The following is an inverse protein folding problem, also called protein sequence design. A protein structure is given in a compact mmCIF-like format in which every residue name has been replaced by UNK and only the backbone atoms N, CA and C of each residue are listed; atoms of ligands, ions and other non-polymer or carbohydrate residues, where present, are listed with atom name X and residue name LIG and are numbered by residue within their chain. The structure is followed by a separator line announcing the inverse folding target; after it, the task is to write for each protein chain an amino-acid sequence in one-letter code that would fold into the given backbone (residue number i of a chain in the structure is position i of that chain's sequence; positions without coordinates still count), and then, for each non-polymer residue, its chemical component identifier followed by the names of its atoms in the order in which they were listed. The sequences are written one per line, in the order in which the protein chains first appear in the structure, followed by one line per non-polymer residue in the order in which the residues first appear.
data_IF_472643916237
#
_entry.id   IF_472643916237
#
_cell.length_a   1.000
_cell.length_b   1.000
_cell.length_c   1.000
_cell.angle_alpha   90.00
_cell.angle_beta   90.00
_cell.angle_gamma   90.00
#
_symmetry.space_group_name_H-M   'P 1'
#
loop_
_entity.id
_entity.type
_entity.pdbx_description
1 polymer ?
#
# COMPACT_ATOMS: atom_id res chain seq x y z
N UNK A 1 3.65 18.23 -7.26
CA UNK A 1 2.75 17.24 -6.97
C UNK A 1 2.07 16.79 -5.87
N UNK A 2 2.86 17.34 -4.82
CA UNK A 2 2.19 17.18 -3.20
C UNK A 2 0.90 18.00 -2.85
N UNK A 3 1.13 19.36 -3.29
CA UNK A 3 -0.19 20.25 -3.45
C UNK A 3 -1.48 20.11 -4.37
N UNK A 4 -1.22 18.89 -5.64
CA UNK A 4 -2.79 18.38 -6.14
C UNK A 4 -2.98 17.25 -5.06
N UNK A 5 -2.26 16.32 -4.55
CA UNK A 5 -2.61 15.52 -3.42
C UNK A 5 -3.55 15.98 -2.53
N UNK A 6 -2.85 17.38 -1.75
CA UNK A 6 -3.17 18.10 -0.65
C UNK A 6 -5.27 18.52 -0.96
N UNK A 7 -5.19 18.91 -2.70
CA UNK A 7 -6.48 18.95 -2.70
C UNK A 7 -7.88 18.23 -3.41
N UNK A 8 -6.91 17.16 -3.48
CA UNK A 8 -7.99 15.97 -3.70
C UNK A 8 -9.14 15.74 -2.83
N UNK A 9 -10.11 14.96 -3.23
CA UNK A 9 -10.77 14.98 -2.56
C UNK A 9 -11.36 14.00 -1.88
N UNK A 10 -11.96 13.67 -0.61
CA UNK A 10 -11.91 12.53 0.25
C UNK A 10 -11.76 11.24 -0.56
N UNK A 11 -12.94 10.94 -1.77
CA UNK A 11 -13.55 9.65 -2.59
C UNK A 11 -11.86 9.69 -3.43
N UNK A 12 -11.75 11.09 -4.21
CA UNK A 12 -10.42 10.63 -5.09
C UNK A 12 -8.87 10.27 -4.56
N UNK A 13 -8.71 10.85 -3.27
CA UNK A 13 -7.97 10.27 -2.45
C UNK A 13 -7.69 8.87 -1.96
N UNK A 14 -8.93 8.23 -1.64
CA UNK A 14 -8.82 7.27 -1.14
C UNK A 14 -9.24 6.06 -2.41
N UNK A 15 -9.74 6.21 -3.74
CA UNK A 15 -9.24 5.66 -4.97
C UNK A 15 -7.71 5.80 -5.56
N UNK A 16 -6.97 6.62 -4.93
CA UNK A 16 -5.89 6.94 -5.28
C UNK A 16 -4.83 6.01 -4.43
N UNK A 17 -5.06 6.05 -3.42
CA UNK A 17 -3.85 5.57 -1.99
C UNK A 17 -4.53 4.14 -1.70
N UNK A 18 -6.08 3.75 -2.40
CA UNK A 18 -6.54 2.22 -1.39
C UNK A 18 -5.78 1.54 -1.69
N UNK A 19 -5.40 1.13 -3.18
CA UNK A 19 -4.39 -0.21 -3.65
C UNK A 19 -2.96 0.14 -3.00
N UNK A 20 -2.41 0.69 -2.54
CA UNK A 20 -1.32 1.16 -1.98
C UNK A 20 -1.24 -0.44 -0.89
N UNK A 21 -1.66 -0.84 -0.37
CA UNK A 21 -1.77 -1.87 0.38
C UNK A 21 -2.96 -2.47 0.38
N UNK A 22 -3.17 -3.82 -0.53
CA UNK A 22 -4.18 -4.77 -0.52
C UNK A 22 -5.61 -5.19 0.49
N UNK A 23 -6.49 -4.90 0.19
CA UNK A 23 -7.33 -4.78 1.10
C UNK A 23 -7.35 -4.11 2.25
N UNK A 24 -6.36 -2.73 2.52
CA UNK A 24 -6.24 -1.54 3.30
C UNK A 24 -6.77 -0.12 3.34
N UNK A 25 -7.86 -0.77 2.54
CA UNK A 25 -8.50 1.03 2.28
C UNK A 25 -8.75 1.89 3.32
N UNK A 26 -8.60 1.48 4.54
CA UNK A 26 -8.57 2.22 5.77
C UNK A 26 -7.28 2.68 6.04
N UNK A 27 -6.39 2.11 5.23
CA UNK A 27 -5.04 3.02 5.82
C UNK A 27 -4.88 4.86 4.72
N UNK A 28 -5.91 4.61 3.70
CA UNK A 28 -6.33 5.71 2.89
C UNK A 28 -7.41 6.66 3.19
N UNK A 29 -8.17 5.66 3.73
CA UNK A 29 -8.88 6.95 4.91
C UNK A 29 -8.53 7.46 6.02
N UNK A 30 -7.60 7.08 6.83
CA UNK A 30 -6.91 7.48 8.45
C UNK A 30 -5.87 8.56 7.61
N UNK A 31 -5.13 8.12 6.55
CA UNK A 31 -4.29 9.23 6.06
C UNK A 31 -4.25 10.41 5.08
N UNK A 32 -5.97 10.62 4.91
CA UNK A 32 -6.61 11.27 4.37
C UNK A 32 -6.91 12.70 5.96
N UNK A 33 -7.11 11.61 6.71
CA UNK A 33 -7.79 12.44 7.81
C UNK A 33 -6.03 13.67 8.27
N UNK A 34 -4.98 12.94 8.06
CA UNK A 34 -3.33 13.67 8.42
C UNK A 34 -3.04 15.00 7.60
N UNK A 35 -3.92 14.98 6.19
CA UNK A 35 -3.60 16.47 5.52
C UNK A 35 -3.39 17.73 6.03
N UNK A 36 -3.03 19.01 5.48
CA UNK A 36 -2.45 18.48 4.43
C UNK A 36 -0.72 17.74 4.68
N UNK A 37 0.03 17.87 3.66
CA UNK A 37 1.37 17.56 3.61
C UNK A 37 2.20 17.95 2.84
N UNK A 38 3.75 18.38 3.24
CA UNK A 38 4.69 19.03 3.24
C UNK A 38 5.48 18.82 1.94
N UNK A 39 5.32 17.33 1.91
CA UNK A 39 6.23 16.61 0.65
C UNK A 39 6.05 15.01 0.92
N UNK A 40 6.57 14.01 -0.45
CA UNK A 40 6.55 13.26 -0.36
C UNK A 40 7.14 11.98 0.78
N UNK A 41 8.16 12.42 1.57
CA UNK A 41 8.65 12.11 2.73
C UNK A 41 7.62 12.07 3.55
N UNK A 42 7.29 12.67 3.62
CA UNK A 42 6.22 12.99 5.11
C UNK A 42 4.86 12.70 5.22
N UNK A 43 4.64 11.64 3.28
CA UNK A 43 3.44 11.25 3.35
C UNK A 43 3.98 9.56 3.35
N UNK A 44 4.79 9.65 2.90
CA UNK A 44 5.46 7.96 3.08
C UNK A 44 5.74 7.47 4.56
N UNK A 45 6.10 8.46 5.36
CA UNK A 45 6.60 8.34 6.96
C UNK A 45 4.75 8.23 7.72
N UNK A 46 4.11 9.17 7.17
CA UNK A 46 2.85 8.85 7.59
C UNK A 46 2.57 7.71 7.84
N UNK A 47 2.26 7.12 5.98
CA UNK A 47 1.55 5.49 5.52
C UNK A 47 2.27 5.24 6.80
N UNK A 48 3.60 4.50 6.64
CA UNK A 48 4.39 3.45 7.63
C UNK A 48 4.01 3.61 9.01
N UNK A 49 4.16 4.77 9.41
CA UNK A 49 3.08 5.02 10.70
C UNK A 49 2.08 4.61 11.30
N UNK A 50 1.07 4.87 9.93
CA UNK A 50 -0.39 4.57 10.56
C UNK A 50 -0.23 2.62 10.58
N UNK A 51 0.71 2.33 9.76
CA UNK A 51 0.94 1.06 9.71
C UNK A 51 1.53 0.10 10.95
N UNK A 52 2.86 0.96 11.28
CA UNK A 52 3.22 0.44 12.45
C UNK A 52 2.52 0.35 13.93
N UNK A 53 1.67 1.65 13.98
CA UNK A 53 0.68 2.15 14.93
C UNK A 53 -0.81 1.32 15.12
N UNK A 54 -0.87 1.16 13.64
CA UNK A 54 -2.27 -0.16 14.12
C UNK A 54 -2.15 -1.19 14.90
N UNK A 55 -2.89 -2.37 15.10
CA UNK A 55 -3.13 -3.44 15.92
C UNK A 55 -1.99 -4.33 15.36
N UNK A 56 -1.51 -5.16 15.71
CA UNK A 56 -0.83 -6.31 14.91
C UNK A 56 -1.53 -7.37 14.13
N UNK A 57 -3.03 -7.71 14.61
CA UNK A 57 -4.30 -8.02 13.65
C UNK A 57 -4.01 -7.63 12.18
N UNK A 58 -4.55 -6.30 12.30
CA UNK A 58 -4.67 -5.40 10.91
C UNK A 58 -3.33 -5.56 10.80
N UNK A 59 -2.40 -5.53 11.30
CA UNK A 59 -0.64 -5.85 10.12
C UNK A 59 -0.74 -7.77 9.50
N UNK A 60 -0.78 -8.13 10.32
CA UNK A 60 -1.04 -9.82 9.92
C UNK A 60 -2.40 -9.50 8.85
N UNK A 61 -3.25 -8.98 8.87
CA UNK A 61 -4.48 -9.10 7.82
C UNK A 61 -3.99 -8.64 6.71
N UNK A 62 -2.65 -7.68 6.48
CA UNK A 62 -2.61 -6.86 5.63
C UNK A 62 -1.42 -7.96 4.60
N UNK A 63 -0.31 -8.35 5.78
CA UNK A 63 0.50 -9.40 5.04
C UNK A 63 -0.22 -10.90 4.47
N UNK A 64 -1.27 -11.10 5.36
CA UNK A 64 -1.94 -12.28 4.68
C UNK A 64 -2.77 -12.27 3.45
N UNK A 65 -3.54 -10.81 3.53
CA UNK A 65 -4.04 -10.33 2.57
C UNK A 65 -2.98 -10.05 1.34
N UNK A 66 -1.86 -10.54 1.33
CA UNK A 66 -0.98 -10.58 0.07
C UNK A 66 -0.76 -12.10 -0.26
N UNK A 67 -1.83 -12.78 -1.08
CA UNK A 67 -1.42 -14.24 -1.38
C UNK A 67 -0.05 -14.39 -2.01
N UNK A 68 1.30 -13.55 -2.18
CA UNK A 68 2.45 -13.73 -3.39
C UNK A 68 3.11 -13.49 -2.37
N UNK A 69 3.06 -12.97 -0.55
CA UNK A 69 4.48 -13.60 -0.02
C UNK A 69 4.46 -15.10 0.79
N UNK A 70 3.87 -15.56 0.48
CA UNK A 70 3.29 -16.98 1.28
C UNK A 70 3.55 -18.28 0.17
N UNK A 71 3.29 -17.97 -0.91
CA UNK A 71 2.63 -19.10 -2.48
C UNK A 71 3.81 -18.93 -3.49
N UNK A 72 4.73 -19.61 -3.36
CA UNK A 72 5.35 -19.96 -5.06
C UNK A 72 4.59 -20.28 -6.07
N UNK A 73 3.52 -20.79 -5.90
CA UNK A 73 2.72 -21.15 -6.87
C UNK A 73 1.58 -20.30 -7.60
N UNK A 74 1.33 -19.21 -7.35
CA UNK A 74 0.05 -18.25 -8.19
C UNK A 74 0.94 -16.98 -8.90
N UNK A 75 2.51 -16.87 -9.64
CA UNK A 75 3.31 -16.53 -10.59
C UNK A 75 2.04 -16.31 -11.57
N UNK A 76 1.27 -17.34 -11.66
CA UNK A 76 0.09 -16.93 -13.27
C UNK A 76 -1.27 -15.92 -13.27
N UNK A 77 -1.34 -15.60 -12.10
CA UNK A 77 -2.15 -14.91 -11.37
C UNK A 77 -1.83 -13.47 -10.94
N UNK A 78 -0.89 -12.79 -11.47
CA UNK A 78 -0.88 -11.20 -10.63
C UNK A 78 -0.84 -10.53 -12.05
N UNK A 79 -1.55 -9.18 -11.27
CA UNK A 79 -1.53 -7.94 -11.62
C UNK A 79 0.08 -7.58 -12.65
N UNK A 80 -0.71 -6.58 -13.35
CA UNK A 80 0.91 -5.91 -14.43
C UNK A 80 1.53 -5.14 -13.54
N UNK A 81 0.96 -4.67 -12.42
CA UNK A 81 1.94 -3.79 -11.02
C UNK A 81 3.11 -5.00 -10.35
N UNK A 82 2.09 -5.98 -9.74
CA UNK A 82 2.72 -7.22 -9.29
C UNK A 82 3.76 -7.66 -9.32
N UNK A 83 3.60 -7.85 -10.88
CA UNK A 83 4.50 -8.62 -11.64
C UNK A 83 5.82 -7.99 -11.85
N UNK A 84 5.94 -6.82 -12.22
CA UNK A 84 6.72 -5.90 -12.07
C UNK A 84 7.88 -6.04 -10.64
N UNK A 85 6.97 -5.80 -9.55
CA UNK A 85 7.47 -5.88 -8.60
C UNK A 85 8.02 -6.91 -7.70
N UNK A 86 7.43 -8.45 -8.01
CA UNK A 86 8.21 -9.43 -8.22
C UNK A 86 9.92 -10.02 -9.02
N UNK A 87 9.37 -9.18 -10.29
CA UNK A 87 10.46 -9.65 -11.36
C UNK A 87 12.13 -8.38 -10.51
N UNK A 88 11.36 -7.59 -9.73
CA UNK A 88 12.45 -6.29 -9.18
C UNK A 88 13.37 -7.09 -8.18
N UNK A 89 11.92 -7.33 -7.41
CA UNK A 89 12.40 -8.56 -6.13
C UNK A 89 13.69 -9.82 -6.10
N UNK A 90 13.13 -10.36 -7.77
CA UNK A 90 14.51 -11.55 -8.07
C UNK A 90 13.92 -12.41 -7.83
N UNK A 91 12.09 -12.91 -7.04
CA UNK A 91 11.74 -14.00 -6.42
C UNK A 91 11.41 -14.77 -7.73
N UNK A 92 11.30 -14.76 -8.70
CA UNK A 92 11.30 -15.54 -10.11
C UNK A 92 12.64 -16.26 -10.03
N UNK A 93 13.45 -16.11 -9.43
CA UNK A 93 15.08 -16.94 -9.10
C UNK A 93 15.43 -17.52 -8.57
N UNK A 94 14.07 -18.03 -7.27
CA UNK A 94 14.79 -18.75 -6.23
C UNK A 94 13.96 -20.11 -6.12
N UNK A 95 14.62 -21.13 -6.84
CA UNK A 95 14.79 -22.51 -6.17
C UNK A 95 14.34 -22.76 -5.18
#
# INVERSE_FOLDING_TARGET
MINKINKLSKSEFIKVFANIFENARWIAEELYNQKPFDNFEELSSKILNIFETTTKEKQLKILNAHPDLANKTKISLLTPDSLKEQTSAGLDQCT
#
